data_IF_142510466750
#
_entry.id   IF_142510466750
#
_cell.length_a   1.000
_cell.length_b   1.000
_cell.length_c   1.000
_cell.angle_alpha   90.00
_cell.angle_beta   90.00
_cell.angle_gamma   90.00
#
_symmetry.space_group_name_H-M   'P 1'
#
loop_
_entity.id
_entity.type
_entity.pdbx_description
1 polymer ?
#
# COMPACT_ATOMS: atom_id res chain seq x y z
N UNK A 1 5.96 55.87 -18.55
CA UNK A 1 4.58 55.45 -18.54
C UNK A 1 3.93 54.83 -17.42
N UNK A 2 3.05 55.25 -17.49
CA UNK A 2 1.32 54.86 -15.77
C UNK A 2 1.15 53.61 -16.34
N UNK A 3 1.16 52.47 -15.72
CA UNK A 3 0.56 51.58 -16.13
C UNK A 3 -0.88 51.01 -15.03
N UNK A 4 -2.21 50.73 -15.25
CA UNK A 4 -3.00 50.30 -13.93
C UNK A 4 -3.00 48.84 -14.30
N UNK A 5 -2.65 47.98 -13.11
CA UNK A 5 -3.08 46.45 -12.91
C UNK A 5 -4.17 46.28 -12.20
N UNK A 6 -5.06 45.66 -13.38
CA UNK A 6 -6.59 45.17 -12.12
C UNK A 6 -6.71 43.73 -12.32
N UNK A 7 -6.89 43.09 -10.86
CA UNK A 7 -7.08 41.58 -10.66
C UNK A 7 -7.35 42.05 -8.99
N UNK A 8 -8.26 40.98 -9.28
CA UNK A 8 -9.08 40.39 -8.13
C UNK A 8 -7.81 39.94 -6.90
N UNK A 9 -7.35 38.98 -7.27
CA UNK A 9 -5.92 38.29 -6.74
C UNK A 9 -4.91 38.98 -6.62
N UNK A 10 -4.18 39.12 -5.40
CA UNK A 10 -3.25 40.19 -4.73
C UNK A 10 -2.03 39.38 -5.67
N UNK A 11 -1.34 37.85 -5.47
CA UNK A 11 -0.71 37.22 -6.02
C UNK A 11 -0.42 37.64 -7.78
N UNK A 12 -1.71 37.52 -8.47
CA UNK A 12 -1.33 38.17 -10.08
C UNK A 12 -1.44 39.26 -10.35
N UNK A 13 -1.37 40.58 -8.87
CA UNK A 13 -1.03 41.44 -9.18
C UNK A 13 0.70 41.71 -8.94
N UNK A 14 0.81 41.15 -8.20
CA UNK A 14 2.00 41.04 -7.51
C UNK A 14 3.34 40.45 -8.81
N UNK A 15 2.53 39.39 -9.57
CA UNK A 15 3.66 38.92 -10.74
C UNK A 15 3.70 40.17 -11.27
N UNK A 16 2.71 40.43 -11.53
CA UNK A 16 2.64 41.30 -13.22
C UNK A 16 3.27 42.80 -12.22
N UNK A 17 3.28 43.32 -11.55
CA UNK A 17 3.55 44.55 -10.45
C UNK A 17 5.25 44.11 -11.46
N UNK A 18 5.62 43.03 -10.81
CA UNK A 18 7.20 42.62 -10.94
C UNK A 18 7.47 42.44 -12.64
N UNK A 19 6.77 42.29 -14.28
CA UNK A 19 7.14 42.60 -14.73
C UNK A 19 7.16 43.56 -15.22
N UNK A 20 5.96 44.44 -14.81
CA UNK A 20 6.23 45.90 -15.66
C UNK A 20 7.02 46.95 -14.92
N UNK A 21 7.63 46.64 -13.67
CA UNK A 21 9.21 47.53 -13.32
C UNK A 21 9.80 47.79 -14.37
N UNK A 22 10.30 47.05 -15.60
CA UNK A 22 11.60 47.46 -16.59
C UNK A 22 10.67 48.54 -17.18
N UNK A 23 9.42 48.76 -17.26
CA UNK A 23 9.10 49.85 -18.80
C UNK A 23 7.82 50.67 -18.07
N UNK A 24 7.43 50.19 -16.85
CA UNK A 24 6.38 51.15 -16.37
C UNK A 24 7.70 52.22 -15.47
N UNK A 25 6.91 53.51 -15.51
CA UNK A 25 7.12 54.48 -14.55
C UNK A 25 6.77 54.58 -12.95
N UNK A 26 5.14 54.43 -13.32
CA UNK A 26 4.29 54.24 -12.16
C UNK A 26 3.76 53.15 -12.40
N UNK A 27 3.41 52.39 -11.53
CA UNK A 27 2.81 50.95 -11.45
C UNK A 27 1.51 51.28 -10.88
N UNK A 28 -0.16 51.73 -10.70
CA UNK A 28 -1.12 51.85 -9.91
C UNK A 28 -1.68 50.30 -10.03
N UNK A 29 -2.55 49.97 -8.83
CA UNK A 29 -2.88 48.80 -8.94
C UNK A 29 -4.18 48.71 -8.42
N UNK A 30 -5.39 48.28 -8.83
CA UNK A 30 -7.36 47.99 -8.52
C UNK A 30 -7.07 46.20 -7.90
N UNK A 31 -7.97 46.47 -7.28
CA UNK A 31 -8.89 44.70 -7.01
C UNK A 31 -10.06 44.64 -7.60
N UNK A 32 -10.95 45.29 -8.35
CA UNK A 32 -11.64 45.32 -9.19
C UNK A 32 -11.48 46.30 -10.11
N UNK A 33 -12.67 46.24 -10.70
CA UNK A 33 -13.05 47.20 -11.62
C UNK A 33 -13.69 48.73 -11.43
N UNK A 34 -14.32 48.46 -10.66
CA UNK A 34 -14.57 49.85 -9.88
C UNK A 34 -13.50 50.68 -9.83
N UNK A 35 -13.30 50.25 -8.91
CA UNK A 35 -11.70 51.21 -7.82
C UNK A 35 -11.04 51.79 -9.14
N UNK A 36 -10.57 50.59 -10.39
CA UNK A 36 -9.71 50.82 -11.19
C UNK A 36 -10.23 52.11 -12.02
N UNK A 37 -11.49 52.17 -12.61
CA UNK A 37 -12.30 53.63 -13.13
C UNK A 37 -12.49 54.47 -12.49
N UNK A 38 -12.27 54.52 -11.34
CA UNK A 38 -11.53 55.93 -10.78
C UNK A 38 -10.51 56.32 -10.53
N UNK A 39 -9.44 55.23 -10.04
CA UNK A 39 -8.05 55.49 -10.82
C UNK A 39 -7.82 55.90 -12.12
N UNK A 40 -7.93 54.91 -12.93
CA UNK A 40 -8.12 55.80 -14.47
C UNK A 40 -8.45 57.10 -14.41
N UNK A 41 -9.53 57.38 -14.05
CA UNK A 41 -10.29 58.86 -14.20
C UNK A 41 -9.07 60.22 -13.91
N UNK A 42 -8.89 59.58 -12.17
CA UNK A 42 -7.70 60.21 -11.55
C UNK A 42 -6.39 60.32 -12.21
N UNK A 43 -5.83 59.56 -12.49
CA UNK A 43 -4.77 59.27 -13.12
C UNK A 43 -3.97 59.45 -14.45
N UNK A 44 -5.39 59.39 -15.39
CA UNK A 44 -4.80 58.41 -16.68
C UNK A 44 -4.10 57.72 -17.12
N UNK A 45 -3.67 56.99 -16.79
CA UNK A 45 -2.88 56.28 -16.79
C UNK A 45 -2.69 55.79 -18.70
N UNK A 46 -1.47 55.58 -19.19
CA UNK A 46 -0.78 55.07 -20.25
C UNK A 46 -1.61 53.96 -20.53
N UNK A 47 -1.63 52.65 -19.93
CA UNK A 47 -1.92 51.43 -20.33
C UNK A 47 -2.70 50.60 -19.24
N UNK A 48 -3.85 49.67 -19.44
CA UNK A 48 -4.40 49.35 -18.27
C UNK A 48 -4.51 48.12 -18.48
N UNK A 49 -3.55 47.01 -17.90
CA UNK A 49 -3.80 45.82 -17.57
C UNK A 49 -5.02 45.24 -16.84
N UNK A 50 -5.89 44.56 -16.73
CA UNK A 50 -7.06 43.77 -16.34
C UNK A 50 -7.35 42.36 -16.47
N UNK A 51 -7.60 41.83 -15.41
CA UNK A 51 -7.85 40.21 -15.77
C UNK A 51 -9.96 40.39 -16.30
N UNK A 52 -10.36 39.50 -16.62
CA UNK A 52 -11.36 39.11 -17.71
C UNK A 52 -12.35 39.34 -16.77
N UNK A 53 -12.77 38.18 -15.65
CA UNK A 53 -13.51 38.52 -14.71
C UNK A 53 -13.27 38.50 -13.15
N UNK A 54 -13.61 39.21 -12.50
CA UNK A 54 -13.81 40.13 -11.38
C UNK A 54 -15.25 40.07 -10.52
N UNK A 55 -14.97 39.98 -9.44
CA UNK A 55 -16.32 40.30 -8.61
C UNK A 55 -16.61 41.98 -8.51
N UNK A 56 -17.79 41.71 -8.87
CA UNK A 56 -18.81 43.06 -8.83
C UNK A 56 -18.67 43.83 -10.10
N UNK A 57 -17.82 45.15 -10.44
CA UNK A 57 -17.52 45.22 -11.84
C UNK A 57 -16.90 44.10 -12.51
N UNK A 58 -16.50 43.69 -13.93
CA UNK A 58 -15.21 42.82 -14.03
C UNK A 58 -14.49 43.99 -15.13
N UNK A 59 -13.61 42.73 -15.84
CA UNK A 59 -13.01 43.38 -16.95
C UNK A 59 -13.60 43.94 -18.19
N UNK A 60 -14.74 43.18 -18.52
CA UNK A 60 -15.25 43.70 -19.72
C UNK A 60 -16.41 44.94 -19.72
N UNK A 61 -17.25 45.07 -18.15
CA UNK A 61 -17.89 45.97 -17.82
C UNK A 61 -16.61 47.18 -17.74
N UNK A 62 -15.31 47.01 -17.60
CA UNK A 62 -14.98 47.95 -17.12
C UNK A 62 -14.26 48.71 -18.46
N UNK A 63 -13.63 47.78 -19.63
CA UNK A 63 -13.44 47.86 -20.88
C UNK A 63 -14.46 48.99 -21.72
N UNK A 64 -15.65 48.24 -21.43
CA UNK A 64 -16.81 49.21 -21.49
C UNK A 64 -17.11 50.36 -21.35
N UNK A 65 -16.57 50.42 -19.95
CA UNK A 65 -16.94 51.89 -19.09
C UNK A 65 -15.88 52.47 -19.66
N UNK A 66 -14.88 52.13 -20.45
CA UNK A 66 -13.47 53.21 -20.57
C UNK A 66 -13.71 54.23 -22.12
N UNK A 67 -14.54 52.63 -22.91
CA UNK A 67 -14.84 53.07 -23.87
C UNK A 67 -15.75 54.17 -24.87
N UNK A 68 -16.17 54.15 -23.36
CA UNK A 68 -17.77 55.41 -23.71
C UNK A 68 -17.33 56.56 -22.99
N UNK A 69 -16.33 56.58 -22.35
CA UNK A 69 -15.43 57.83 -21.84
C UNK A 69 -14.33 58.40 -22.60
N UNK A 70 -14.67 59.92 -22.34
CA UNK A 70 -14.31 60.40 -23.64
C UNK A 70 -12.73 61.15 -23.21
N UNK A 71 -12.32 60.87 -22.21
CA UNK A 71 -10.81 60.96 -21.50
C UNK A 71 -10.33 60.00 -21.66
N UNK A 72 -10.53 58.59 -21.37
CA UNK A 72 -10.48 57.55 -21.50
C UNK A 72 -10.37 56.13 -22.61
N UNK A 73 -11.92 57.15 -23.73
CA UNK A 73 -11.55 56.17 -24.58
C UNK A 73 -10.26 55.65 -25.37
N UNK A 74 -9.14 56.05 -25.61
CA UNK A 74 -8.19 56.15 -26.27
C UNK A 74 -7.22 55.36 -25.75
N UNK A 75 -7.07 55.18 -24.00
CA UNK A 75 -6.33 54.28 -23.43
C UNK A 75 -5.99 52.79 -23.67
N UNK A 76 -4.89 52.46 -24.25
CA UNK A 76 -4.50 50.92 -24.61
C UNK A 76 -5.38 49.89 -23.48
N UNK A 77 -5.99 49.09 -23.94
CA UNK A 77 -6.41 47.69 -22.66
C UNK A 77 -6.14 46.59 -22.79
N UNK A 78 -5.76 45.67 -22.14
CA UNK A 78 -5.66 44.43 -22.45
C UNK A 78 -5.78 43.42 -21.16
N UNK A 79 -6.31 42.55 -21.80
CA UNK A 79 -6.91 41.36 -20.91
C UNK A 79 -5.71 40.60 -21.05
N UNK A 80 -5.49 40.44 -19.51
CA UNK A 80 -4.40 39.36 -18.73
C UNK A 80 -5.31 38.19 -18.11
N UNK A 81 -5.63 36.91 -18.75
CA UNK A 81 -6.24 36.52 -18.23
C UNK A 81 -6.53 34.71 -18.73
N UNK A 82 -6.62 33.77 -17.36
CA UNK A 82 -6.49 32.55 -17.64
C UNK A 82 -6.90 31.76 -18.10
N UNK A 83 -7.55 31.95 -19.35
CA UNK A 83 -8.31 31.40 -20.30
C UNK A 83 -7.35 30.84 -21.53
N UNK A 84 -7.54 29.12 -20.88
CA UNK A 84 -7.52 28.16 -21.69
C UNK A 84 -8.34 28.09 -22.83
N UNK A 85 -9.25 28.82 -23.24
CA UNK A 85 -10.87 28.17 -23.49
C UNK A 85 -11.72 29.14 -24.39
N UNK A 86 -11.35 28.82 -25.70
CA UNK A 86 -12.55 29.21 -26.62
C UNK A 86 -12.30 30.95 -27.04
N UNK A 87 -12.66 31.37 -28.80
CA UNK A 87 -12.27 32.25 -29.02
C UNK A 87 -13.43 33.35 -28.54
N UNK A 88 -14.37 32.78 -27.97
CA UNK A 88 -15.70 34.07 -27.42
C UNK A 88 -14.81 34.98 -26.94
N UNK A 89 -14.42 35.03 -25.32
CA UNK A 89 -14.08 35.73 -24.86
C UNK A 89 -12.94 36.92 -25.37
N UNK A 90 -11.94 36.81 -26.36
CA UNK A 90 -11.88 37.05 -27.07
C UNK A 90 -12.22 37.93 -28.35
N UNK A 91 -12.77 37.14 -28.97
CA UNK A 91 -14.08 37.65 -29.50
C UNK A 91 -14.76 38.96 -29.27
N UNK A 92 -15.34 38.60 -27.88
CA UNK A 92 -15.56 39.86 -27.37
C UNK A 92 -14.94 41.28 -26.74
N UNK A 93 -13.87 40.60 -26.17
CA UNK A 93 -12.65 41.74 -25.94
C UNK A 93 -12.40 42.45 -26.67
N UNK A 94 -12.28 41.65 -28.14
CA UNK A 94 -11.50 43.14 -29.09
C UNK A 94 -12.74 43.15 -29.85
N UNK A 95 -14.07 43.05 -29.66
CA UNK A 95 -15.06 43.39 -30.39
C UNK A 95 -15.41 44.79 -29.51
N UNK A 96 -15.24 44.76 -28.11
CA UNK A 96 -15.58 45.93 -26.93
C UNK A 96 -14.05 47.03 -27.18
N UNK A 97 -13.18 46.98 -28.05
CA UNK A 97 -11.83 47.42 -28.10
C UNK A 97 -10.92 47.55 -27.25
N UNK A 98 -10.77 46.17 -26.66
CA UNK A 98 -9.43 45.95 -26.12
C UNK A 98 -8.82 45.40 -27.03
N UNK A 99 -6.94 46.33 -26.85
CA UNK A 99 -6.03 46.18 -27.75
C UNK A 99 -5.20 44.84 -28.04
N UNK A 100 -5.20 43.96 -26.94
CA UNK A 100 -4.80 42.86 -27.01
C UNK A 100 -5.48 41.92 -25.76
N UNK A 101 -5.52 40.53 -25.56
CA UNK A 101 -5.58 39.07 -25.22
C UNK A 101 -4.72 38.08 -24.90
N UNK A 102 -3.99 38.85 -23.32
CA UNK A 102 -3.52 37.73 -22.92
C UNK A 102 -3.52 36.29 -22.18
N UNK A 103 -3.27 35.13 -22.64
CA UNK A 103 -3.49 34.08 -21.70
C UNK A 103 -2.51 33.93 -20.74
N UNK A 104 -2.78 33.65 -19.22
CA UNK A 104 -1.93 32.95 -18.50
C UNK A 104 -1.81 31.63 -18.04
N UNK A 105 -0.78 31.16 -18.13
CA UNK A 105 0.37 31.89 -17.67
C UNK A 105 1.45 32.24 -18.62
N UNK A 106 2.22 33.47 -19.11
CA UNK A 106 2.55 33.47 -20.04
C UNK A 106 4.26 34.10 -19.63
N UNK A 107 5.39 33.88 -20.02
CA UNK A 107 6.46 33.95 -19.86
C UNK A 107 7.14 35.74 -20.14
N UNK A 108 7.74 36.32 -19.13
CA UNK A 108 7.43 37.51 -19.30
C UNK A 108 8.56 38.29 -20.26
N UNK A 109 9.39 37.68 -21.04
CA UNK A 109 9.49 38.24 -22.54
C UNK A 109 8.40 38.46 -23.33
N UNK A 110 7.68 37.56 -23.33
CA UNK A 110 6.48 37.47 -24.52
C UNK A 110 5.25 38.17 -23.78
N UNK A 111 4.91 38.38 -22.61
CA UNK A 111 4.06 39.44 -22.14
C UNK A 111 4.56 40.53 -22.39
N UNK A 112 6.08 41.25 -22.26
CA UNK A 112 6.43 42.45 -22.46
C UNK A 112 6.31 42.74 -24.19
N UNK A 113 6.66 41.78 -24.66
CA UNK A 113 6.67 42.07 -26.21
C UNK A 113 5.29 42.41 -26.52
N UNK A 114 4.49 41.54 -26.46
CA UNK A 114 2.87 42.09 -26.57
C UNK A 114 2.66 43.11 -26.09
N UNK A 115 2.82 43.97 -24.64
CA UNK A 115 2.88 45.19 -24.27
C UNK A 115 2.91 46.37 -25.09
N UNK A 116 4.26 45.74 -25.57
CA UNK A 116 4.97 47.00 -26.27
C UNK A 116 4.10 47.13 -27.92
N UNK A 117 4.18 46.27 -28.67
CA UNK A 117 3.21 45.63 -29.47
C UNK A 117 1.84 46.50 -29.31
N UNK A 118 1.26 46.72 -28.87
CA UNK A 118 0.09 47.08 -27.94
C UNK A 118 0.26 48.87 -28.21
N UNK A 119 1.36 49.50 -27.73
CA UNK A 119 1.87 50.84 -27.65
C UNK A 119 2.47 51.04 -28.81
N UNK A 120 3.14 50.32 -29.42
CA UNK A 120 3.28 50.88 -30.95
C UNK A 120 2.42 50.91 -32.23
N UNK A 121 1.56 50.36 -31.84
CA UNK A 121 0.53 50.86 -32.93
C UNK A 121 -0.44 52.28 -32.88
N UNK A 122 -0.04 53.09 -32.28
CA UNK A 122 -1.22 53.92 -31.33
C UNK A 122 -1.94 55.04 -32.45
N UNK A 123 -1.90 55.22 -33.86
CA UNK A 123 -2.71 55.76 -34.56
C UNK A 123 -3.50 55.08 -35.78
N UNK A 124 -2.78 54.26 -36.61
CA UNK A 124 -3.04 53.84 -37.80
C UNK A 124 -4.05 52.25 -37.89
N UNK A 125 -4.07 51.88 -36.55
CA UNK A 125 -4.61 50.28 -36.41
C UNK A 125 -5.73 50.01 -35.46
N UNK A 126 -5.68 51.28 -34.51
CA UNK A 126 -6.52 51.03 -33.18
C UNK A 126 -7.91 50.20 -33.50
N UNK A 127 -8.40 49.08 -33.41
CA UNK A 127 -9.30 48.48 -32.64
C UNK A 127 -10.71 49.57 -32.51
N UNK A 128 -11.20 49.67 -33.97
CA UNK A 128 -13.03 50.50 -33.45
C UNK A 128 -13.59 49.50 -32.47
N UNK A 129 -13.91 49.49 -31.60
CA UNK A 129 -15.26 49.02 -30.88
C UNK A 129 -16.11 48.90 -31.75
N UNK A 130 -17.09 47.52 -31.98
CA UNK A 130 -18.36 47.71 -32.54
C UNK A 130 -19.27 48.46 -31.77
N UNK A 131 -19.86 49.16 -32.09
CA UNK A 131 -21.08 50.50 -31.92
C UNK A 131 -21.91 49.89 -31.14
N UNK A 132 -22.37 49.21 -31.59
CA UNK A 132 -23.42 48.29 -31.12
C UNK A 132 -23.47 47.81 -29.56
N UNK A 133 -22.19 46.92 -29.21
CA UNK A 133 -22.14 46.78 -28.18
C UNK A 133 -21.60 47.67 -26.98
N UNK A 134 -21.46 48.85 -27.65
CA UNK A 134 -21.05 49.96 -26.67
C UNK A 134 -22.69 50.91 -26.57
N UNK A 135 -23.65 50.74 -27.89
CA UNK A 135 -24.77 51.52 -27.05
C UNK A 135 -25.72 50.76 -26.75
N UNK A 136 -26.15 49.64 -27.70
CA UNK A 136 -27.16 49.10 -27.30
C UNK A 136 -26.77 48.08 -26.09
N UNK A 137 -27.26 47.74 -24.91
CA UNK A 137 -26.89 46.91 -23.47
C UNK A 137 -27.47 45.71 -23.68
N UNK A 138 -29.05 45.48 -24.73
CA UNK A 138 -29.23 44.17 -24.65
C UNK A 138 -28.22 43.61 -25.61
N UNK A 139 -27.46 43.79 -26.97
CA UNK A 139 -27.18 42.66 -27.50
C UNK A 139 -25.63 42.54 -26.28
N UNK A 140 -24.89 43.31 -25.76
CA UNK A 140 -23.84 43.27 -24.93
C UNK A 140 -24.45 42.41 -23.70
N UNK A 141 -25.11 42.15 -23.17
CA UNK A 141 -25.95 41.45 -22.36
C UNK A 141 -25.95 40.19 -22.73
N UNK A 142 -26.34 40.05 -24.14
CA UNK A 142 -26.78 39.05 -24.52
C UNK A 142 -25.06 37.97 -24.79
N UNK A 143 -24.60 38.77 -25.75
CA UNK A 143 -22.96 38.53 -26.30
C UNK A 143 -22.36 37.93 -24.90
N UNK A 144 -22.33 38.74 -23.92
CA UNK A 144 -21.66 38.43 -22.13
C UNK A 144 -22.46 37.15 -21.67
N UNK A 145 -23.54 36.84 -21.45
CA UNK A 145 -24.14 35.70 -20.92
C UNK A 145 -24.08 35.01 -21.81
N UNK A 146 -23.85 34.79 -23.41
CA UNK A 146 -23.65 33.72 -23.58
C UNK A 146 -21.78 32.67 -23.55
N UNK A 147 -21.63 34.52 -23.28
CA UNK A 147 -19.93 33.76 -23.13
C UNK A 147 -19.41 32.95 -21.42
N UNK A 148 -20.04 33.89 -20.71
CA UNK A 148 -20.24 33.28 -19.26
C UNK A 148 -21.00 31.86 -19.47
N UNK A 149 -21.80 31.82 -19.59
CA UNK A 149 -22.57 30.27 -19.81
C UNK A 149 -21.94 29.41 -20.45
N UNK A 150 -21.06 29.72 -21.94
CA UNK A 150 -20.14 28.76 -22.05
C UNK A 150 -18.95 28.31 -20.83
N UNK A 151 -18.53 29.47 -20.38
CA UNK A 151 -17.05 28.91 -19.67
C UNK A 151 -17.54 28.15 -18.16
N UNK A 152 -19.04 28.55 -18.08
CA UNK A 152 -20.01 27.79 -17.01
C UNK A 152 -19.99 26.26 -17.43
N UNK A 153 -20.48 26.15 -18.12
CA UNK A 153 -20.23 24.84 -19.03
C UNK A 153 -19.52 23.99 -18.98
N UNK A 154 -18.26 24.45 -19.62
CA UNK A 154 -16.67 23.96 -20.02
C UNK A 154 -16.03 23.52 -17.94
N UNK A 155 -16.46 24.41 -17.06
CA UNK A 155 -16.03 24.22 -16.03
C UNK A 155 -16.69 23.02 -15.35
N UNK A 156 -17.83 23.17 -15.11
CA UNK A 156 -18.68 21.81 -14.54
C UNK A 156 -18.44 20.87 -15.42
N UNK A 157 -18.06 20.76 -16.69
CA UNK A 157 -17.49 19.31 -17.50
C UNK A 157 -16.21 19.14 -16.75
N UNK A 158 -14.95 19.82 -16.86
CA UNK A 158 -13.74 19.76 -16.44
C UNK A 158 -14.05 19.09 -15.14
N UNK A 159 -14.83 19.69 -14.29
CA UNK A 159 -14.92 19.27 -12.31
C UNK A 159 -15.57 17.68 -12.64
N UNK A 160 -16.23 17.81 -13.31
CA UNK A 160 -16.97 16.03 -13.32
C UNK A 160 -16.19 15.20 -13.85
N UNK A 161 -15.49 15.37 -15.11
CA UNK A 161 -13.96 14.24 -15.44
C UNK A 161 -13.12 14.23 -14.19
N UNK A 162 -12.60 15.58 -13.64
CA UNK A 162 -11.94 15.49 -12.21
C UNK A 162 -11.96 14.89 -10.92
N UNK A 163 -13.36 15.02 -11.01
CA UNK A 163 -14.30 13.92 -9.54
C UNK A 163 -14.16 12.69 -10.25
N UNK A 164 -14.56 12.05 -11.64
CA UNK A 164 -14.90 11.30 -12.07
C UNK A 164 -13.15 10.18 -12.03
N UNK A 165 -12.37 10.69 -12.17
CA UNK A 165 -11.08 10.50 -12.09
C UNK A 165 -10.74 10.16 -10.76
N UNK A 166 -10.89 11.10 -10.27
CA UNK A 166 -10.53 10.83 -8.34
C UNK A 166 -11.01 9.92 -7.89
N UNK A 167 -12.40 9.33 -8.69
CA UNK A 167 -12.94 8.34 -8.12
C UNK A 167 -12.81 6.84 -8.36
N UNK A 168 -12.47 7.14 -9.51
CA UNK A 168 -11.62 6.07 -10.05
C UNK A 168 -10.16 5.48 -9.80
N UNK A 169 -9.49 6.51 -9.18
CA UNK A 169 -8.11 6.36 -8.74
C UNK A 169 -8.26 5.96 -7.49
N UNK A 170 -9.13 6.47 -6.25
CA UNK A 170 -9.56 6.22 -5.49
C UNK A 170 -10.12 4.29 -5.15
N UNK A 171 -10.60 4.14 -5.91
CA UNK A 171 -11.11 2.29 -6.11
C UNK A 171 -9.91 1.45 -6.62
N UNK A 172 -9.45 1.88 -7.83
CA UNK A 172 -8.16 1.73 -7.95
C UNK A 172 -6.97 1.11 -6.91
N UNK A 173 -7.09 1.99 -5.94
CA UNK A 173 -6.03 2.06 -5.07
C UNK A 173 -6.96 1.17 -4.03
N UNK A 174 -8.32 1.28 -3.16
CA UNK A 174 -8.84 0.27 -2.52
C UNK A 174 -8.93 -1.23 -2.84
N UNK A 175 -9.08 -1.33 -4.19
CA UNK A 175 -8.55 -2.77 -4.66
C UNK A 175 -7.22 -3.15 -4.65
N UNK A 176 -6.27 -2.62 -4.73
CA UNK A 176 -4.71 -3.18 -4.59
C UNK A 176 -4.53 -3.40 -3.50
N UNK A 177 -4.87 -2.36 -2.54
CA UNK A 177 -4.71 -2.39 -0.96
C UNK A 177 -5.51 -3.35 -0.44
N UNK A 178 -6.92 -4.00 -1.24
CA UNK A 178 -7.89 -5.54 -0.52
C UNK A 178 -7.10 -6.34 -1.20
N UNK A 179 -6.08 -6.34 -2.47
CA UNK A 179 -5.56 -7.66 -2.62
C UNK A 179 -4.74 -8.24 -2.08
N UNK A 180 -3.76 -7.64 -1.17
CA UNK A 180 -2.69 -8.16 -0.61
C UNK A 180 -3.26 -8.75 0.53
N UNK A 181 -2.65 -9.92 0.54
CA UNK A 181 -3.18 -11.43 2.03
C UNK A 181 -2.43 -10.68 3.18
N UNK A 182 -1.59 -9.96 3.21
CA UNK A 182 -0.74 -9.72 4.89
C UNK A 182 -2.01 -9.07 5.11
N UNK A 183 -2.29 -8.49 6.50
CA UNK A 183 -3.20 -7.62 6.89
C UNK A 183 -2.68 -6.61 7.10
N UNK A 184 -3.01 -5.12 6.84
CA UNK A 184 -2.38 -4.07 6.72
C UNK A 184 -3.32 -3.59 7.80
N UNK A 185 -2.99 -2.79 8.52
CA UNK A 185 -3.21 -1.75 9.95
C UNK A 185 -2.73 -0.44 9.69
N UNK A 186 -3.78 0.62 9.22
CA UNK A 186 -3.16 2.35 9.30
C UNK A 186 -3.63 2.74 10.24
N UNK A 187 -3.06 3.35 11.48
CA UNK A 187 -3.19 3.89 12.89
C UNK A 187 -2.58 5.23 12.82
N UNK A 188 -3.17 6.02 14.11
CA UNK A 188 -2.85 7.21 14.66
C UNK A 188 -0.92 7.10 14.99
N UNK A 189 -0.36 8.10 15.67
CA UNK A 189 0.87 8.04 15.91
C UNK A 189 0.56 6.72 17.41
N UNK A 190 -0.47 7.06 18.38
CA UNK A 190 -0.97 6.53 19.31
C UNK A 190 -1.10 4.96 19.07
N UNK A 191 -1.27 4.82 18.01
CA UNK A 191 -1.83 3.17 17.49
C UNK A 191 -3.13 3.07 17.91
N UNK A 192 -3.78 4.07 17.85
CA UNK A 192 -5.79 4.29 17.20
C UNK A 192 -5.77 3.64 15.80
N UNK A 193 -6.43 2.35 15.93
CA UNK A 193 -6.43 2.19 14.17
C UNK A 193 -7.63 2.76 13.67
N UNK A 194 -6.94 3.64 12.06
CA UNK A 194 -7.75 3.84 11.54
C UNK A 194 -8.13 3.42 9.76
N UNK A 195 -7.71 2.71 9.77
CA UNK A 195 -8.51 1.48 8.45
C UNK A 195 -7.45 0.93 8.20
N UNK A 196 -7.91 -0.74 7.75
CA UNK A 196 -7.23 -2.13 7.95
C UNK A 196 -7.89 -2.39 6.72
N UNK A 197 -7.15 -3.69 5.70
CA UNK A 197 -7.43 -3.90 4.42
C UNK A 197 -8.43 -5.39 4.45
N UNK A 198 -9.29 -5.48 3.53
CA UNK A 198 -10.03 -6.87 3.46
C UNK A 198 -9.89 -7.39 2.63
N UNK A 199 -10.48 -8.56 2.71
CA UNK A 199 -10.58 -9.46 3.21
C UNK A 199 -9.53 -9.96 4.37
N UNK A 200 -8.33 -9.75 4.11
CA UNK A 200 -7.08 -10.08 4.46
C UNK A 200 -7.06 -9.90 6.24
N UNK A 201 -7.63 -8.98 6.72
CA UNK A 201 -7.41 -8.58 8.30
C UNK A 201 -8.45 -9.29 8.70
N UNK A 202 -9.53 -9.77 8.15
CA UNK A 202 -10.92 -10.84 8.74
C UNK A 202 -10.26 -12.49 8.66
N UNK A 203 -9.49 -12.51 7.71
CA UNK A 203 -9.23 -14.16 7.83
C UNK A 203 -7.94 -14.10 8.41
N UNK A 204 -7.10 -13.31 8.81
CA UNK A 204 -6.05 -12.94 9.98
C UNK A 204 -6.65 -13.34 11.09
N UNK A 205 -7.09 -12.20 11.52
CA UNK A 205 -7.65 -11.56 13.01
C UNK A 205 -9.00 -12.20 13.02
N UNK A 206 -9.60 -12.22 12.10
CA UNK A 206 -11.11 -12.45 12.46
C UNK A 206 -12.14 -11.56 12.47
N UNK A 207 -11.53 -9.92 12.28
CA UNK A 207 -12.56 -8.93 12.77
C UNK A 207 -12.56 -8.26 11.21
N UNK A 208 -14.40 -7.99 11.18
CA UNK A 208 -14.71 -6.59 10.01
C UNK A 208 -14.31 -5.28 10.40
N UNK A 209 -14.17 -4.00 9.64
CA UNK A 209 -13.62 -3.11 9.43
C UNK A 209 -14.42 -2.55 11.00
N UNK A 210 -15.51 -2.30 11.12
CA UNK A 210 -16.20 -1.91 11.62
C UNK A 210 -16.32 -1.99 13.42
N UNK A 211 -15.45 -3.13 13.48
CA UNK A 211 -15.38 -3.69 15.17
C UNK A 211 -13.94 -3.38 15.46
N UNK A 212 -12.97 -2.63 14.12
CA UNK A 212 -11.67 -2.78 14.79
C UNK A 212 -11.14 -1.34 14.63
N UNK A 213 -11.56 -0.27 13.78
CA UNK A 213 -11.32 1.01 13.34
C UNK A 213 -12.26 1.74 14.80
N UNK A 214 -11.17 2.93 15.45
CA UNK A 214 -11.46 3.20 16.51
C UNK A 214 -10.73 3.07 17.42
N UNK A 215 -10.57 1.84 17.60
CA UNK A 215 -9.67 1.18 18.69
C UNK A 215 -8.29 0.91 18.76
N UNK A 216 -7.45 1.05 20.06
CA UNK A 216 -6.30 0.83 20.28
C UNK A 216 -6.05 -0.43 19.53
N UNK A 217 -4.58 -0.70 19.02
CA UNK A 217 -4.18 -1.92 18.59
C UNK A 217 -3.96 -2.90 19.89
N UNK A 218 -3.80 -2.87 20.86
CA UNK A 218 -3.50 -3.51 22.06
C UNK A 218 -4.37 -4.73 22.10
N UNK A 219 -5.64 -5.11 21.57
CA UNK A 219 -6.18 -6.41 21.62
C UNK A 219 -5.71 -7.74 20.55
N UNK A 220 -5.07 -7.00 19.74
CA UNK A 220 -4.65 -7.63 18.47
C UNK A 220 -3.60 -8.78 19.15
N UNK A 221 -2.48 -8.33 20.06
CA UNK A 221 -1.57 -8.92 20.35
C UNK A 221 -1.99 -9.55 21.54
N UNK A 222 -1.09 -11.21 21.58
CA UNK A 222 -1.22 -12.16 22.81
C UNK A 222 -1.22 -11.47 24.28
N UNK A 223 -0.69 -10.68 23.94
CA UNK A 223 -0.28 -9.86 25.72
C UNK A 223 0.41 -8.61 25.69
N UNK A 224 -0.07 -8.09 26.72
CA UNK A 224 0.68 -6.40 26.67
C UNK A 224 1.79 -6.09 26.63
N UNK A 225 2.68 -7.12 27.24
CA UNK A 225 4.00 -6.97 27.09
C UNK A 225 4.68 -6.94 25.49
N UNK A 226 4.39 -7.68 24.87
CA UNK A 226 4.59 -7.99 23.31
C UNK A 226 3.86 -6.75 23.27
N UNK A 227 2.88 -6.31 22.99
CA UNK A 227 2.29 -4.73 22.68
C UNK A 227 3.36 -3.57 22.98
N UNK A 228 3.73 -3.23 24.06
CA UNK A 228 5.06 -2.47 24.14
C UNK A 228 6.41 -2.68 24.05
N UNK A 229 6.59 -3.97 24.17
CA UNK A 229 7.86 -4.49 23.07
C UNK A 229 7.75 -4.26 21.87
N UNK A 230 6.76 -3.81 20.79
CA UNK A 230 7.05 -3.43 19.59
C UNK A 230 6.69 -1.68 19.56
N UNK A 231 5.56 -1.52 20.45
CA UNK A 231 6.20 0.29 20.55
C UNK A 231 7.55 0.36 21.18
N UNK A 232 8.19 -0.05 22.06
CA UNK A 232 9.45 0.51 21.77
C UNK A 232 10.59 -0.25 21.00
N UNK A 233 10.35 -1.03 19.81
CA UNK A 233 11.86 -1.59 19.01
C UNK A 233 11.24 -1.30 17.71
N UNK A 234 9.94 -0.31 17.38
CA UNK A 234 9.44 0.38 16.13
C UNK A 234 9.50 1.47 16.41
N UNK A 235 8.33 1.90 17.18
CA UNK A 235 7.84 3.69 16.94
C UNK A 235 8.75 4.38 18.07
N UNK A 236 8.86 4.16 19.37
CA UNK A 236 10.03 4.59 20.53
C UNK A 236 11.49 5.29 19.58
N UNK A 237 11.90 4.82 18.71
CA UNK A 237 13.54 4.67 18.47
C UNK A 237 13.61 5.74 17.21
N UNK A 238 14.41 6.91 17.13
CA UNK A 238 14.49 7.12 15.81
C UNK A 238 15.00 6.77 14.77
N UNK A 239 16.41 6.28 15.15
CA UNK A 239 17.02 5.47 14.29
C UNK A 239 16.46 3.71 13.96
N UNK A 240 15.34 3.67 14.15
CA UNK A 240 14.76 2.00 14.09
C UNK A 240 14.49 1.85 12.39
N UNK A 241 15.44 0.96 12.50
CA UNK A 241 15.54 -0.08 10.47
C UNK A 241 14.20 -0.22 10.30
N UNK A 242 13.74 0.97 9.68
CA UNK A 242 12.38 0.87 8.60
C UNK A 242 11.99 -0.74 7.94
N UNK A 243 12.97 -1.28 7.59
CA UNK A 243 13.15 -2.45 6.82
C UNK A 243 13.03 -4.07 7.87
N UNK A 244 13.15 -3.21 8.96
CA UNK A 244 13.28 -4.69 10.29
C UNK A 244 11.76 -5.74 10.29
N UNK A 245 11.71 -6.60 10.24
CA UNK A 245 10.28 -7.34 10.88
C UNK A 245 10.98 -8.34 12.09
N UNK A 246 9.54 -8.10 12.67
CA UNK A 246 9.55 -8.57 13.72
C UNK A 246 8.52 -9.98 14.24
N UNK A 247 9.28 -10.75 14.86
CA UNK A 247 8.36 -12.05 15.03
C UNK A 247 7.38 -11.63 16.30
N UNK A 248 6.11 -11.46 16.17
CA UNK A 248 4.92 -10.99 17.14
C UNK A 248 4.02 -12.15 17.70
N UNK A 249 3.73 -12.51 18.35
CA UNK A 249 2.22 -13.55 18.42
C UNK A 249 1.33 -12.29 19.00
N UNK A 250 0.41 -12.85 18.45
CA UNK A 250 -1.02 -12.06 17.60
C UNK A 250 -2.07 -12.89 18.35
N UNK A 251 -2.97 -12.36 18.83
CA UNK A 251 -4.31 -13.36 19.15
C UNK A 251 -5.51 -12.68 18.29
N UNK A 252 -6.13 -13.72 17.80
CA UNK A 252 -7.46 -13.75 16.86
C UNK A 252 -8.75 -13.96 17.85
N UNK A 253 -9.81 -12.89 17.32
CA UNK A 253 -11.18 -12.40 17.71
C UNK A 253 -11.83 -14.07 18.49
N UNK A 254 -11.39 -15.10 18.14
CA UNK A 254 -11.84 -16.36 18.57
C UNK A 254 -10.64 -16.84 19.89
N UNK A 255 -9.78 -15.80 19.92
CA UNK A 255 -8.97 -16.17 21.18
C UNK A 255 -7.59 -16.87 21.01
N UNK A 256 -7.77 -17.97 19.42
CA UNK A 256 -6.39 -17.98 19.00
C UNK A 256 -4.98 -17.69 19.43
N UNK A 257 -4.28 -17.93 19.85
CA UNK A 257 -2.32 -17.42 19.38
C UNK A 257 -2.24 -17.38 18.68
N UNK A 258 -1.54 -16.72 17.82
CA UNK A 258 -0.46 -17.49 16.12
C UNK A 258 0.74 -16.34 16.10
N UNK A 259 1.62 -16.81 15.45
CA UNK A 259 2.69 -16.20 15.35
C UNK A 259 2.76 -15.38 14.04
N UNK A 260 3.35 -14.00 13.97
CA UNK A 260 2.82 -13.07 13.09
C UNK A 260 4.40 -12.50 12.47
N UNK A 261 4.83 -12.40 11.40
CA UNK A 261 6.09 -11.32 11.11
C UNK A 261 4.86 -9.53 10.46
N UNK A 262 5.50 -8.72 11.59
CA UNK A 262 5.36 -7.70 11.59
C UNK A 262 6.19 -6.85 11.00
N UNK A 263 5.71 -5.94 9.79
CA UNK A 263 6.67 -5.17 9.06
C UNK A 263 6.05 -4.08 9.30
N UNK A 264 6.67 -2.74 10.39
CA UNK A 264 5.68 -1.82 10.56
C UNK A 264 6.55 -0.51 10.34
N UNK A 265 5.80 0.50 10.28
CA UNK A 265 6.12 1.83 9.57
C UNK A 265 6.10 2.93 10.16
N UNK A 266 6.52 3.85 10.02
CA UNK A 266 5.87 5.32 10.54
C UNK A 266 6.15 6.23 9.51
N UNK A 267 4.45 7.08 9.62
CA UNK A 267 4.24 8.11 8.33
C UNK A 267 4.67 9.42 8.88
N UNK A 268 5.53 10.24 8.02
CA UNK A 268 5.71 11.58 8.54
C UNK A 268 5.20 12.29 7.52
N UNK A 269 4.51 13.89 8.02
CA UNK A 269 4.37 15.13 7.01
C UNK A 269 5.64 15.23 6.62
N UNK A 270 5.74 16.30 5.73
CA UNK A 270 6.49 17.17 5.04
C UNK A 270 7.87 17.77 6.05
N UNK A 271 7.08 18.09 7.01
CA UNK A 271 8.24 18.46 8.37
C UNK A 271 8.77 17.50 9.18
N UNK A 272 8.70 16.16 8.93
CA UNK A 272 8.77 15.11 9.70
C UNK A 272 8.57 14.83 10.99
N UNK A 273 7.41 15.19 11.00
CA UNK A 273 6.66 14.84 12.29
C UNK A 273 5.61 13.77 12.05
N UNK A 274 5.62 13.08 13.29
CA UNK A 274 4.59 11.63 12.82
C UNK A 274 2.84 12.12 13.04
N UNK A 275 2.48 11.43 11.81
CA UNK A 275 1.31 11.57 11.47
C UNK A 275 0.56 10.22 11.89
N UNK A 276 1.25 9.59 11.58
CA UNK A 276 0.51 7.98 11.87
C UNK A 276 1.42 6.39 11.81
N UNK A 277 0.67 5.37 11.99
CA UNK A 277 1.76 4.14 11.47
C UNK A 277 1.33 3.28 10.61
N UNK A 278 1.56 2.17 10.23
CA UNK A 278 0.89 1.46 9.31
C UNK A 278 1.88 -0.09 10.04
N UNK A 279 1.51 -1.07 10.06
CA UNK A 279 1.58 -2.25 10.62
C UNK A 279 0.92 -3.19 9.31
N UNK A 280 1.82 -3.92 8.87
CA UNK A 280 1.79 -5.33 8.00
C UNK A 280 1.77 -6.08 8.76
N UNK A 281 1.18 -7.39 9.13
CA UNK A 281 1.14 -8.27 9.79
C UNK A 281 0.98 -9.48 8.26
N UNK A 282 2.23 -10.53 8.16
CA UNK A 282 2.01 -11.91 7.91
C UNK A 282 1.35 -13.00 8.99
N UNK A 283 0.73 -13.76 8.64
CA UNK A 283 0.64 -15.01 9.66
C UNK A 283 2.03 -16.11 9.08
N UNK A 284 2.46 -16.72 10.23
CA UNK A 284 3.58 -17.47 9.76
C UNK A 284 2.96 -18.69 10.06
N UNK A 285 1.89 -19.07 10.72
CA UNK A 285 1.56 -20.65 11.34
C UNK A 285 2.49 -21.49 10.21
N UNK A 286 1.70 -21.71 9.25
CA UNK A 286 1.33 -22.92 8.35
C UNK A 286 3.14 -23.04 7.75
N UNK A 287 3.77 -21.66 7.41
CA UNK A 287 5.49 -22.16 7.24
C UNK A 287 6.06 -22.45 8.32
N UNK A 288 5.97 -22.31 9.78
CA UNK A 288 6.69 -22.70 10.80
C UNK A 288 6.11 -24.14 10.74
N UNK A 289 4.64 -24.46 10.77
CA UNK A 289 4.62 -26.04 10.87
C UNK A 289 5.30 -26.89 9.77
N UNK A 290 5.05 -26.52 8.67
CA UNK A 290 5.78 -26.89 7.37
C UNK A 290 7.58 -27.20 7.66
N UNK A 291 8.59 -26.47 8.34
CA UNK A 291 9.21 -26.13 8.47
C UNK A 291 10.07 -27.35 9.91
N UNK A 292 9.12 -27.33 10.49
CA UNK A 292 9.05 -28.50 11.66
C UNK A 292 8.80 -30.09 11.10
N UNK A 293 7.65 -30.30 10.48
CA UNK A 293 7.75 -31.26 9.90
C UNK A 293 8.67 -31.72 8.89
N UNK A 294 9.41 -30.90 7.97
CA UNK A 294 11.01 -30.79 6.97
C UNK A 294 11.86 -31.49 8.13
N UNK A 295 12.05 -30.45 8.92
CA UNK A 295 13.22 -31.13 10.04
C UNK A 295 13.28 -32.84 10.95
N UNK A 296 11.58 -32.93 10.83
CA UNK A 296 11.19 -34.42 11.66
C UNK A 296 11.61 -35.12 10.41
N UNK A 297 11.40 -34.93 9.22
CA UNK A 297 11.66 -35.94 8.27
C UNK A 297 12.86 -36.41 7.73
N UNK A 298 13.70 -35.00 7.81
CA UNK A 298 15.38 -35.27 7.60
C UNK A 298 15.82 -35.74 8.88
N UNK A 299 15.70 -36.05 10.25
CA UNK A 299 15.35 -36.44 11.15
C UNK A 299 15.48 -37.53 11.12
N UNK A 300 14.11 -38.56 10.56
CA UNK A 300 14.14 -39.80 10.48
C UNK A 300 14.94 -40.08 9.24
N UNK A 301 15.35 -39.77 8.27
CA UNK A 301 15.71 -40.33 6.92
C UNK A 301 17.40 -40.21 7.65
N UNK A 302 17.64 -39.46 8.41
CA UNK A 302 19.34 -39.77 8.99
C UNK A 302 19.34 -40.88 9.80
N UNK A 303 18.40 -41.08 10.93
CA UNK A 303 18.45 -42.61 11.83
C UNK A 303 17.93 -43.39 10.76
N UNK A 304 17.65 -43.75 10.02
CA UNK A 304 16.87 -44.42 9.00
C UNK A 304 18.56 -45.23 8.42
N UNK A 305 19.08 -44.29 7.90
CA UNK A 305 20.75 -44.44 7.07
C UNK A 305 21.59 -45.04 7.73
N UNK A 306 21.36 -44.30 8.91
CA UNK A 306 22.31 -45.21 10.55
C UNK A 306 22.03 -46.63 10.47
N UNK A 307 20.70 -46.42 10.63
CA UNK A 307 20.18 -48.30 11.61
C UNK A 307 20.74 -48.79 10.20
N UNK A 308 20.25 -48.24 9.17
CA UNK A 308 20.45 -49.66 8.14
C UNK A 308 22.41 -49.89 7.95
N UNK A 309 23.18 -49.00 7.98
CA UNK A 309 24.74 -49.49 7.86
C UNK A 309 25.06 -50.28 9.18
N UNK A 310 24.52 -49.87 10.43
CA UNK A 310 24.53 -50.71 11.86
C UNK A 310 24.25 -51.66 11.75
N UNK A 311 22.99 -52.01 11.31
CA UNK A 311 22.23 -53.41 11.29
C UNK A 311 23.10 -54.47 10.08
N UNK A 312 23.63 -54.01 8.78
CA UNK A 312 24.02 -54.53 8.16
C UNK A 312 25.83 -55.26 8.86
N UNK A 313 26.53 -54.13 9.55
CA UNK A 313 27.25 -54.82 10.07
C UNK A 313 27.37 -55.59 11.01
N UNK A 314 26.18 -55.41 11.91
CA UNK A 314 25.95 -56.68 12.87
C UNK A 314 25.52 -58.08 12.63
N UNK A 315 24.73 -57.83 10.91
CA UNK A 315 24.27 -59.19 10.64
C UNK A 315 25.77 -59.88 9.92
N UNK A 316 26.62 -59.26 10.03
CA UNK A 316 27.66 -59.71 9.42
C UNK A 316 28.63 -60.55 10.46
N UNK A 317 28.55 -60.02 11.43
CA UNK A 317 29.10 -60.61 12.79
C UNK A 317 28.43 -61.72 13.14
N UNK A 318 26.76 -61.53 13.25
CA UNK A 318 26.14 -62.74 14.38
C UNK A 318 26.18 -63.45 12.93
N UNK A 319 26.19 -63.20 11.71
CA UNK A 319 26.32 -64.68 10.81
C UNK A 319 27.78 -65.29 10.92
N UNK A 320 28.70 -64.68 10.90
CA UNK A 320 29.96 -65.87 11.43
C UNK A 320 29.81 -66.25 13.10
N UNK A 321 28.83 -66.05 14.11
CA UNK A 321 28.92 -66.26 14.99
C UNK A 321 28.32 -67.59 15.71
N UNK A 322 27.26 -67.31 14.34
CA UNK A 322 25.83 -68.47 14.37
C UNK A 322 26.35 -69.56 13.58
N UNK A 323 27.35 -69.39 12.32
CA UNK A 323 27.92 -70.62 11.74
C UNK A 323 29.08 -71.08 11.96
N UNK A 324 29.78 -70.72 12.80
CA UNK A 324 31.10 -71.15 13.47
C UNK A 324 29.89 -71.89 14.64
N UNK A 325 29.20 -71.15 14.93
CA UNK A 325 29.03 -72.12 16.44
C UNK A 325 27.79 -73.18 16.24
N UNK A 326 27.64 -73.28 15.37
CA UNK A 326 26.62 -74.39 15.06
C UNK A 326 27.26 -74.94 14.04
N UNK A 327 28.57 -74.98 13.53
CA UNK A 327 29.31 -76.10 13.29
C UNK A 327 30.11 -77.12 14.57
N UNK A 328 30.61 -76.12 15.42
CA UNK A 328 31.25 -76.74 16.42
C UNK A 328 29.83 -77.68 17.03
N UNK A 329 29.16 -76.95 17.45
CA UNK A 329 28.07 -77.44 18.05
C UNK A 329 27.50 -79.33 16.97
N UNK A 330 27.46 -79.19 16.30
CA UNK A 330 27.47 -80.34 14.64
C UNK A 330 28.23 -81.32 15.06
N UNK A 331 29.90 -81.14 15.79
CA UNK A 331 30.62 -82.16 15.97
C UNK A 331 31.13 -82.27 17.51
N UNK A 332 30.44 -81.99 18.65
CA UNK A 332 30.26 -82.10 19.92
C UNK A 332 29.56 -83.22 20.11
N UNK A 333 30.40 -84.22 20.73
CA UNK A 333 29.35 -85.01 21.52
C UNK A 333 28.09 -84.93 22.38
N UNK A 334 26.95 -85.03 22.06
CA UNK A 334 25.89 -85.21 23.04
C UNK A 334 25.81 -85.29 24.39
N UNK A 335 27.19 -85.37 25.10
CA UNK A 335 27.43 -85.51 26.51
C UNK A 335 28.54 -83.97 26.63
N UNK A 336 28.92 -83.58 25.99
CA UNK A 336 30.09 -82.54 26.01
C UNK A 336 29.45 -81.40 27.11
N UNK A 337 30.06 -81.28 28.31
CA UNK A 337 29.40 -80.50 29.42
C UNK A 337 29.75 -79.31 28.66
N UNK A 338 30.51 -78.65 27.78
CA UNK A 338 30.60 -77.07 27.13
C UNK A 338 29.59 -76.99 26.16
N UNK A 339 28.47 -78.06 25.65
CA UNK A 339 27.20 -78.54 24.47
C UNK A 339 26.03 -77.36 25.11
N UNK A 340 25.45 -76.95 26.25
CA UNK A 340 24.91 -75.97 27.36
C UNK A 340 25.16 -74.65 26.31
N UNK A 341 26.54 -74.35 27.13
CA UNK A 341 27.01 -72.81 26.82
C UNK A 341 26.98 -72.72 25.00
N UNK A 342 26.94 -73.65 24.21
CA UNK A 342 27.05 -72.91 22.93
C UNK A 342 25.99 -72.97 22.76
N UNK A 343 24.68 -73.59 23.06
CA UNK A 343 23.42 -73.73 22.47
C UNK A 343 22.76 -72.38 22.78
N UNK A 344 23.09 -71.81 24.35
CA UNK A 344 22.89 -70.34 24.70
C UNK A 344 23.77 -69.56 24.12
N UNK A 345 24.75 -69.27 23.51
CA UNK A 345 25.66 -68.44 22.70
C UNK A 345 24.48 -68.28 21.72
N UNK A 346 24.21 -69.29 20.70
CA UNK A 346 23.77 -69.48 19.43
C UNK A 346 22.30 -68.94 19.70
N UNK A 347 21.57 -69.20 20.67
CA UNK A 347 20.23 -68.84 21.22
C UNK A 347 20.37 -67.24 21.05
N UNK A 348 21.19 -66.98 21.53
CA UNK A 348 21.63 -65.02 21.96
C UNK A 348 21.93 -64.70 20.36
N UNK A 349 22.54 -65.38 19.98
CA UNK A 349 23.35 -64.70 18.46
C UNK A 349 21.87 -64.73 17.51
N UNK A 350 20.70 -65.52 17.48
CA UNK A 350 19.43 -65.65 16.54
C UNK A 350 19.10 -64.26 17.28
N UNK A 351 18.46 -64.37 18.42
CA UNK A 351 17.49 -63.09 19.02
C UNK A 351 18.31 -62.04 18.52
N UNK A 352 19.57 -62.13 18.53
CA UNK A 352 19.93 -61.01 18.08
C UNK A 352 20.11 -60.23 16.96
N UNK A 353 20.35 -61.54 15.50
CA UNK A 353 19.78 -61.59 14.63
C UNK A 353 18.46 -61.05 14.16
N UNK A 354 17.06 -61.46 14.70
CA UNK A 354 16.24 -61.17 15.12
C UNK A 354 15.94 -59.44 15.09
N UNK A 355 16.55 -59.16 16.20
CA UNK A 355 16.10 -57.78 16.55
C UNK A 355 17.06 -56.79 15.77
N UNK A 356 18.29 -57.41 15.17
CA UNK A 356 18.81 -56.53 13.94
C UNK A 356 17.88 -56.23 12.82
N UNK A 357 17.32 -57.46 12.66
CA UNK A 357 16.26 -57.68 11.30
C UNK A 357 14.76 -56.84 11.65
N UNK A 358 14.27 -56.55 12.70
CA UNK A 358 13.42 -55.50 13.13
C UNK A 358 13.46 -54.09 13.18
N UNK A 359 15.03 -53.97 13.59
CA UNK A 359 15.77 -52.33 13.56
C UNK A 359 15.44 -52.09 12.37
N UNK A 360 15.90 -53.30 10.81
CA UNK A 360 15.83 -53.12 9.40
C UNK A 360 14.44 -52.27 8.88
N UNK A 361 13.59 -53.34 9.57
CA UNK A 361 12.64 -53.30 8.66
C UNK A 361 12.18 -51.76 9.15
N UNK A 362 12.47 -50.65 10.67
CA UNK A 362 12.06 -49.32 10.94
C UNK A 362 12.74 -48.35 9.69
N UNK A 363 14.31 -49.10 9.26
CA UNK A 363 14.56 -48.00 8.59
C UNK A 363 14.58 -48.27 7.39
N UNK A 364 13.92 -49.35 6.44
CA UNK A 364 13.61 -49.61 4.97
C UNK A 364 12.50 -48.35 4.87
N UNK A 365 12.70 -47.67 3.55
CA UNK A 365 11.40 -47.51 2.48
C UNK A 365 11.13 -48.75 1.76
N UNK A 366 10.43 -49.80 2.47
CA UNK A 366 9.44 -50.64 1.50
C UNK A 366 8.46 -50.03 1.01
N UNK A 367 7.78 -50.36 -0.13
CA UNK A 367 6.56 -50.08 -0.73
C UNK A 367 5.44 -50.86 0.17
N UNK A 368 4.90 -49.91 1.04
CA UNK A 368 3.69 -51.04 1.77
C UNK A 368 3.09 -51.57 0.73
N UNK A 369 3.23 -52.99 1.03
CA UNK A 369 2.27 -54.75 0.56
C UNK A 369 1.22 -54.23 1.40
N UNK A 370 -0.31 -53.18 0.71
CA UNK A 370 -1.52 -53.09 0.83
C UNK A 370 -2.55 -54.62 1.07
N UNK A 371 -2.58 -54.98 1.99
CA UNK A 371 -3.33 -56.47 1.53
C UNK A 371 -4.64 -56.27 3.07
N UNK A 372 -5.70 -56.52 2.85
CA UNK A 372 -6.65 -56.95 3.81
C UNK A 372 -5.87 -57.67 4.95
N UNK A 373 -6.37 -57.18 6.19
CA UNK A 373 -5.53 -57.41 7.52
C UNK A 373 -6.85 -57.06 8.32
N UNK A 374 -6.35 -58.79 9.49
CA UNK A 374 -7.37 -58.25 10.55
C UNK A 374 -6.73 -57.46 11.73
N UNK A 375 -7.56 -56.47 12.09
CA UNK A 375 -6.77 -55.19 13.15
C UNK A 375 -7.22 -56.20 14.54
N UNK A 376 -7.52 -56.85 14.64
CA UNK A 376 -7.92 -57.25 15.80
C UNK A 376 -6.91 -58.19 16.44
N UNK A 377 -6.44 -59.28 15.71
CA UNK A 377 -5.10 -60.06 15.46
C UNK A 377 -3.51 -59.10 15.23
N UNK A 378 -3.76 -58.21 14.91
CA UNK A 378 -2.51 -57.27 14.76
C UNK A 378 -2.40 -56.55 16.27
N UNK A 379 -3.67 -56.11 17.10
CA UNK A 379 -3.26 -55.96 18.09
C UNK A 379 -3.18 -57.01 19.45
N UNK A 380 -3.53 -58.18 19.10
CA UNK A 380 -3.35 -59.22 20.22
C UNK A 380 -2.01 -59.73 20.01
N UNK A 381 -1.29 -59.38 18.82
CA UNK A 381 0.09 -59.30 19.03
C UNK A 381 0.80 -58.94 19.64
N UNK A 382 0.82 -57.41 19.46
CA UNK A 382 1.30 -56.31 20.05
C UNK A 382 1.27 -55.81 21.57
N UNK A 383 -0.02 -56.45 22.03
CA UNK A 383 -0.11 -56.96 23.56
C UNK A 383 0.64 -57.73 23.83
N UNK A 384 0.91 -58.55 23.20
CA UNK A 384 2.01 -60.01 23.75
C UNK A 384 3.36 -59.35 23.69
N UNK A 385 3.50 -58.76 22.90
CA UNK A 385 5.18 -57.64 22.68
C UNK A 385 5.06 -57.02 23.43
N UNK A 386 3.74 -55.93 23.79
CA UNK A 386 4.03 -54.51 24.34
C UNK A 386 4.00 -55.40 26.59
N UNK A 387 3.34 -56.47 26.74
CA UNK A 387 3.55 -57.22 28.03
C UNK A 387 4.60 -57.69 28.21
N UNK A 388 5.95 -57.90 27.32
CA UNK A 388 7.21 -58.24 27.53
C UNK A 388 8.23 -56.70 27.80
N UNK A 389 7.69 -55.94 27.58
CA UNK A 389 8.43 -54.33 27.30
C UNK A 389 7.70 -53.32 28.65
N UNK A 390 6.47 -53.31 28.85
CA UNK A 390 6.36 -52.72 29.98
C UNK A 390 6.14 -53.33 31.16
N UNK A 391 7.24 -53.15 32.31
CA UNK A 391 7.68 -53.65 33.28
C UNK A 391 6.33 -53.80 34.07
N UNK A 392 6.86 -54.85 35.17
CA UNK A 392 5.06 -55.63 36.37
C UNK A 392 4.73 -54.60 36.63
N UNK A 393 4.97 -53.17 37.02
CA UNK A 393 4.27 -52.49 37.60
C UNK A 393 3.07 -51.76 36.83
N UNK A 394 2.93 -52.33 35.95
CA UNK A 394 1.86 -51.15 34.50
C UNK A 394 0.96 -52.66 34.04
N UNK A 395 -0.30 -52.16 34.61
CA UNK A 395 -1.28 -54.00 33.64
C UNK A 395 -1.99 -52.94 32.53
N UNK A 396 -1.67 -53.52 31.54
CA UNK A 396 -2.58 -53.34 29.87
C UNK A 396 -3.41 -54.75 30.14
N UNK A 397 -4.70 -53.63 29.92
CA UNK A 397 -6.10 -53.92 28.92
C UNK A 397 -6.58 -53.65 27.53
N UNK A 398 -6.24 -54.80 26.90
CA UNK A 398 -6.72 -54.36 25.10
C UNK A 398 -7.67 -54.63 25.04
N UNK A 399 -8.98 -53.58 24.78
CA UNK A 399 -10.20 -54.39 23.89
C UNK A 399 -10.36 -53.99 22.68
N UNK A 400 -10.41 -55.23 22.24
CA UNK A 400 -11.04 -54.96 20.66
C UNK A 400 -12.30 -54.90 20.07
N UNK A 401 -12.78 -54.32 19.43
CA UNK A 401 -14.11 -53.96 18.91
C UNK A 401 -14.78 -55.18 18.48
N UNK A 402 -15.76 -55.21 19.52
CA UNK A 402 -16.18 -56.46 19.31
C UNK A 402 -16.93 -57.21 20.19
N UNK A 403 -16.06 -57.67 20.98
CA UNK A 403 -16.23 -58.25 22.41
C UNK A 403 -16.60 -57.39 23.37
N UNK A 404 -17.97 -57.72 23.51
CA UNK A 404 -18.52 -56.73 25.05
C UNK A 404 -19.14 -57.83 26.10
#
# INVERSE_FOLDING_TARGET
>A
MKVLIVDDRADDRAVLHHYLLRIAEQILEADNGASALEQAREHRPDLIISDALMPGVDGFELLRRIRRDPELEHTPFIFYSAVYTGSRDQELAMALGADDFIVKPTEPQTFLERIRKALDNLPATRRQPRPELLQQDELYLKSYSQMVAARLEEKVQQLEQTNLQLTLNEKRYRNLYNSIRDAIIVGTPDRVILDVNQPATREIFGYETEEIVGRKADFLYADRDMYDKVGREVFDRPDADPRRILEVRYRRKNGEVFTGELYALKLVDEMGRPIGNIGIVRDITERQHMKEQLLQAQKMESIGTLAGGIAHDFNNILTVIIALGGLTLSKMAPEDPLRNNLEEILKAGERAAKLTKELLLFSRRQPMDRRPIDLNDIVRKVETFLGKIIGEDIGLTILPHGER
#
